data_IF_210125506950
#
_entry.id   IF_210125506950
#
_cell.length_a   1.000
_cell.length_b   1.000
_cell.length_c   1.000
_cell.angle_alpha   90.00
_cell.angle_beta   90.00
_cell.angle_gamma   90.00
#
_symmetry.space_group_name_H-M   'P 1'
#
loop_
_entity.id
_entity.type
_entity.pdbx_description
1 polymer ?
#
# COMPACT_ATOMS: atom_id res chain seq x y z
N UNK A 1 19.44 20.71 -78.40
CA UNK A 1 20.81 21.21 -79.39
C UNK A 1 20.75 22.78 -78.98
N UNK A 2 21.96 23.21 -78.69
CA UNK A 2 21.78 24.79 -78.03
C UNK A 2 22.67 24.95 -79.27
N UNK A 3 22.25 26.04 -80.01
CA UNK A 3 22.66 26.49 -81.48
C UNK A 3 23.73 27.42 -81.18
N UNK A 4 25.03 27.13 -81.50
CA UNK A 4 26.26 28.75 -80.89
C UNK A 4 25.92 29.48 -81.51
N UNK A 5 25.31 31.04 -81.09
CA UNK A 5 24.79 32.10 -81.46
C UNK A 5 25.81 32.88 -81.24
N UNK A 6 26.48 33.66 -82.68
CA UNK A 6 28.01 34.51 -82.32
C UNK A 6 26.75 36.13 -82.25
N UNK A 7 27.07 36.51 -80.90
CA UNK A 7 26.90 37.66 -80.66
C UNK A 7 27.66 38.69 -81.05
N UNK A 8 27.35 39.43 -82.18
CA UNK A 8 28.29 40.70 -82.59
C UNK A 8 28.63 41.89 -81.18
N UNK A 9 29.45 41.21 -80.12
CA UNK A 9 30.16 41.37 -79.50
C UNK A 9 31.05 42.04 -79.59
N UNK A 10 31.93 42.77 -79.46
CA UNK A 10 33.10 43.75 -79.53
C UNK A 10 34.61 43.28 -78.62
N UNK A 11 34.04 43.43 -77.45
CA UNK A 11 34.39 42.64 -75.89
C UNK A 11 33.68 41.94 -75.40
N UNK A 12 34.11 41.16 -74.11
CA UNK A 12 33.99 40.49 -73.12
C UNK A 12 32.71 40.79 -72.27
N UNK A 13 32.56 42.26 -72.51
CA UNK A 13 32.30 43.13 -71.54
C UNK A 13 30.22 43.00 -72.05
N UNK A 14 30.73 43.14 -73.57
CA UNK A 14 28.70 42.92 -74.35
C UNK A 14 28.14 41.56 -74.45
N UNK A 15 29.34 40.79 -74.00
CA UNK A 15 28.00 38.96 -73.64
C UNK A 15 27.41 39.24 -72.64
N UNK A 16 26.44 38.75 -73.18
CA UNK A 16 25.06 38.85 -72.03
C UNK A 16 25.57 38.09 -70.60
N UNK A 17 26.86 37.04 -70.27
CA UNK A 17 26.87 36.66 -68.78
C UNK A 17 27.88 38.51 -68.13
N UNK A 18 28.92 39.24 -68.86
CA UNK A 18 29.14 40.40 -68.56
C UNK A 18 28.40 41.41 -68.33
N UNK A 19 27.53 41.52 -69.33
CA UNK A 19 26.30 42.64 -68.91
C UNK A 19 25.79 41.68 -67.94
N UNK A 20 24.87 40.79 -66.93
CA UNK A 20 24.44 40.37 -66.30
C UNK A 20 25.63 40.65 -64.89
N UNK A 21 26.48 40.18 -64.79
CA UNK A 21 27.61 40.14 -64.02
C UNK A 21 27.52 41.73 -63.54
N UNK A 22 28.00 42.66 -64.46
CA UNK A 22 28.55 44.68 -64.50
C UNK A 22 26.36 44.99 -63.57
N UNK A 23 25.10 44.18 -63.94
CA UNK A 23 24.00 44.38 -63.17
C UNK A 23 24.07 43.67 -61.95
N UNK A 24 24.59 43.06 -61.85
CA UNK A 24 24.20 42.33 -60.63
C UNK A 24 25.16 43.12 -59.47
N UNK A 25 26.78 43.30 -59.67
CA UNK A 25 27.51 43.98 -59.31
C UNK A 25 27.18 45.35 -58.65
N UNK A 26 26.44 46.16 -59.71
CA UNK A 26 25.27 47.20 -59.31
C UNK A 26 24.85 47.66 -58.09
N UNK A 27 23.76 46.18 -58.02
CA UNK A 27 22.75 46.14 -57.89
C UNK A 27 23.15 45.25 -56.06
N UNK A 28 23.79 45.01 -56.13
CA UNK A 28 24.35 44.02 -54.72
C UNK A 28 24.03 44.74 -53.94
N UNK A 29 24.54 45.98 -53.75
CA UNK A 29 24.78 46.52 -52.42
C UNK A 29 23.11 46.88 -52.20
N UNK A 30 22.93 47.21 -52.81
CA UNK A 30 21.55 47.83 -52.62
C UNK A 30 20.52 46.42 -52.14
N UNK A 31 20.68 45.25 -52.61
CA UNK A 31 20.05 43.93 -52.54
C UNK A 31 20.19 43.74 -51.25
N UNK A 32 21.92 43.74 -50.51
CA UNK A 32 22.18 43.07 -49.78
C UNK A 32 21.56 43.87 -48.13
N UNK A 33 21.03 45.07 -48.49
CA UNK A 33 20.18 46.05 -47.09
C UNK A 33 18.71 45.69 -47.16
N UNK A 34 18.30 44.96 -48.08
CA UNK A 34 16.57 44.42 -48.21
C UNK A 34 16.26 43.20 -48.40
N UNK A 35 17.15 42.22 -48.89
CA UNK A 35 16.80 40.98 -48.82
C UNK A 35 17.41 39.99 -47.62
N UNK A 36 15.97 39.70 -47.23
CA UNK A 36 15.90 38.62 -46.11
C UNK A 36 17.68 37.74 -46.10
N UNK A 37 18.29 37.91 -45.41
CA UNK A 37 19.59 37.15 -45.34
C UNK A 37 19.31 35.69 -45.14
N UNK A 38 18.30 34.98 -44.52
CA UNK A 38 17.97 33.79 -44.22
C UNK A 38 17.07 33.20 -45.55
N UNK A 39 17.90 32.34 -46.22
CA UNK A 39 17.34 31.70 -47.71
C UNK A 39 16.00 30.53 -47.27
N UNK A 40 15.44 30.85 -48.43
CA UNK A 40 14.50 29.36 -47.91
C UNK A 40 14.98 28.13 -48.09
N UNK A 41 14.35 27.24 -46.97
CA UNK A 41 14.41 25.89 -46.36
C UNK A 41 14.20 25.17 -47.67
N UNK A 42 13.79 25.69 -48.84
CA UNK A 42 12.91 24.38 -49.80
C UNK A 42 14.57 24.22 -50.81
N UNK A 43 15.28 25.43 -50.86
CA UNK A 43 16.03 25.97 -51.76
C UNK A 43 17.95 25.47 -51.45
N UNK A 44 17.76 25.80 -49.77
CA UNK A 44 18.85 24.89 -48.80
C UNK A 44 19.01 23.78 -48.56
N UNK A 45 17.63 23.26 -48.09
CA UNK A 45 17.81 21.86 -48.10
C UNK A 45 18.47 20.36 -48.91
N UNK A 46 17.98 20.77 -50.32
CA UNK A 46 18.38 19.84 -51.39
C UNK A 46 19.47 20.13 -51.66
N UNK A 47 20.38 21.60 -51.27
CA UNK A 47 21.73 21.61 -51.48
C UNK A 47 22.83 21.13 -50.58
N UNK A 48 21.81 20.99 -49.61
CA UNK A 48 23.05 20.97 -48.31
C UNK A 48 23.34 19.33 -48.18
N UNK A 49 22.28 18.72 -48.95
CA UNK A 49 21.81 17.14 -48.50
C UNK A 49 22.65 16.58 -49.69
N UNK A 50 22.68 17.38 -51.06
CA UNK A 50 23.69 16.85 -52.75
C UNK A 50 25.27 16.90 -52.64
N UNK A 51 25.91 18.05 -50.82
CA UNK A 51 26.92 18.05 -50.74
C UNK A 51 27.46 16.91 -49.56
N UNK A 52 28.25 15.95 -50.43
CA UNK A 52 28.77 15.02 -49.55
C UNK A 52 29.63 15.39 -48.25
N UNK A 53 30.20 16.74 -47.84
CA UNK A 53 30.34 16.90 -46.88
C UNK A 53 29.96 17.49 -45.94
N UNK A 54 28.83 17.96 -46.09
CA UNK A 54 27.70 18.92 -45.41
C UNK A 54 26.44 17.88 -44.96
N UNK A 55 26.91 17.41 -43.16
CA UNK A 55 25.93 16.41 -42.46
C UNK A 55 24.73 18.00 -43.31
N UNK A 56 23.76 17.83 -43.30
CA UNK A 56 22.18 18.54 -42.78
C UNK A 56 21.72 18.21 -41.77
N UNK A 57 22.50 19.24 -40.51
CA UNK A 57 21.48 19.58 -39.20
C UNK A 57 20.73 20.03 -39.28
N UNK A 58 19.42 19.09 -39.09
CA UNK A 58 18.26 20.57 -38.81
C UNK A 58 18.41 20.34 -37.78
N UNK A 59 17.77 21.92 -37.18
CA UNK A 59 18.74 22.33 -35.84
C UNK A 59 17.70 21.53 -34.37
N UNK A 60 16.99 22.21 -33.74
CA UNK A 60 16.24 21.61 -32.87
C UNK A 60 14.46 21.47 -33.38
N UNK A 61 14.54 20.60 -34.08
CA UNK A 61 13.33 20.24 -34.67
C UNK A 61 13.37 20.04 -36.40
N UNK A 62 11.84 19.70 -37.00
CA UNK A 62 12.03 19.63 -38.30
C UNK A 62 11.85 21.39 -39.04
N UNK A 63 12.34 20.92 -40.54
CA UNK A 63 11.89 22.59 -41.19
C UNK A 63 11.60 24.08 -40.54
N UNK A 64 11.94 24.63 -40.85
CA UNK A 64 11.38 25.92 -39.73
C UNK A 64 10.47 26.20 -40.85
N UNK A 65 9.66 26.07 -42.12
CA UNK A 65 8.37 26.00 -42.36
C UNK A 65 7.44 25.46 -41.47
N UNK A 66 7.43 24.32 -40.99
CA UNK A 66 6.69 23.89 -40.28
C UNK A 66 6.87 23.74 -38.38
N UNK A 67 7.88 24.32 -38.17
CA UNK A 67 8.34 24.51 -36.46
C UNK A 67 6.99 24.59 -35.93
N UNK A 68 6.08 25.52 -36.55
CA UNK A 68 4.57 25.25 -35.29
C UNK A 68 4.11 24.22 -34.76
N UNK A 69 3.81 23.55 -36.50
CA UNK A 69 3.38 22.44 -36.05
C UNK A 69 4.14 21.38 -35.21
N UNK A 70 5.24 21.29 -35.54
CA UNK A 70 5.81 20.35 -34.69
C UNK A 70 6.16 20.51 -33.25
N UNK A 71 6.36 22.03 -32.59
CA UNK A 71 6.07 22.79 -31.92
C UNK A 71 5.01 21.66 -30.75
N UNK A 72 3.85 22.34 -31.76
CA UNK A 72 2.28 21.62 -31.39
C UNK A 72 2.47 20.59 -30.89
N UNK A 73 2.98 19.19 -31.95
CA UNK A 73 2.83 17.42 -31.45
C UNK A 73 4.00 17.43 -30.75
N UNK A 74 4.85 18.24 -30.24
CA UNK A 74 5.76 18.13 -29.16
C UNK A 74 5.47 18.23 -27.79
N UNK A 75 4.95 19.77 -27.50
CA UNK A 75 4.47 20.57 -26.73
C UNK A 75 3.37 20.34 -26.27
N UNK A 76 2.10 19.55 -27.01
CA UNK A 76 0.81 19.21 -27.19
C UNK A 76 0.77 18.70 -25.56
N UNK A 77 0.08 19.62 -24.56
CA UNK A 77 -0.29 18.99 -23.30
C UNK A 77 -1.31 17.56 -23.42
N UNK A 78 -2.35 17.16 -24.59
CA UNK A 78 -3.03 15.96 -24.40
C UNK A 78 -2.12 14.80 -25.08
N UNK A 79 -0.99 15.34 -25.58
CA UNK A 79 -0.20 13.92 -25.58
C UNK A 79 0.58 14.06 -24.21
N UNK A 80 0.15 13.62 -23.49
CA UNK A 80 0.43 12.45 -22.11
C UNK A 80 0.89 11.75 -22.44
N UNK A 81 1.96 11.11 -23.60
CA UNK A 81 2.96 10.64 -23.05
C UNK A 81 2.75 9.99 -21.23
N UNK A 82 1.92 9.72 -20.80
CA UNK A 82 1.55 9.27 -19.42
C UNK A 82 3.17 8.72 -18.76
N UNK A 83 4.11 9.05 -18.50
CA UNK A 83 5.27 8.44 -17.91
C UNK A 83 4.76 7.35 -17.20
N UNK A 84 4.36 6.42 -17.41
CA UNK A 84 4.06 5.26 -16.68
C UNK A 84 5.71 4.81 -16.63
N UNK A 85 6.06 4.79 -15.22
CA UNK A 85 7.30 4.32 -14.86
C UNK A 85 7.37 2.74 -15.52
N UNK A 86 7.86 2.68 -17.12
CA UNK A 86 8.38 1.40 -17.62
C UNK A 86 9.65 1.10 -16.51
N UNK A 87 9.68 0.96 -15.16
CA UNK A 87 10.58 0.05 -14.88
C UNK A 87 10.91 -1.25 -15.55
N UNK A 88 11.91 -1.34 -16.79
CA UNK A 88 12.03 -2.48 -17.28
C UNK A 88 12.66 -3.70 -16.14
N UNK A 89 12.32 -4.04 -14.73
CA UNK A 89 12.53 -4.98 -13.82
C UNK A 89 11.86 -5.84 -14.24
N UNK A 90 11.71 -7.18 -14.19
CA UNK A 90 10.86 -8.32 -14.43
C UNK A 90 9.82 -7.90 -12.82
N UNK A 91 8.52 -7.85 -12.89
CA UNK A 91 7.76 -8.65 -12.36
C UNK A 91 8.10 -9.39 -10.96
N UNK A 92 7.92 -8.92 -9.40
CA UNK A 92 8.29 -9.71 -8.50
C UNK A 92 8.08 -10.96 -8.60
N UNK A 93 7.09 -11.12 -9.26
CA UNK A 93 6.75 -13.03 -9.35
C UNK A 93 6.25 -13.14 -10.61
N UNK A 94 7.10 -14.54 -11.25
CA UNK A 94 6.57 -14.76 -13.02
C UNK A 94 5.26 -15.07 -13.10
N UNK A 95 4.30 -15.85 -12.06
CA UNK A 95 3.46 -16.66 -12.12
C UNK A 95 2.68 -16.01 -11.00
N UNK A 96 1.12 -16.77 -10.89
CA UNK A 96 0.38 -16.27 -9.70
C UNK A 96 0.49 -17.39 -8.52
N UNK A 97 1.28 -16.88 -7.12
CA UNK A 97 1.53 -17.77 -6.41
C UNK A 97 0.29 -18.38 -5.99
N UNK A 98 0.36 -19.72 -4.97
CA UNK A 98 -0.61 -20.97 -4.29
C UNK A 98 -1.52 -20.16 -3.45
N UNK A 99 -2.33 -19.95 -4.16
CA UNK A 99 -4.09 -18.72 -3.06
C UNK A 99 -4.52 -20.14 -2.13
N UNK A 100 -4.50 -21.25 -2.28
CA UNK A 100 -5.16 -22.32 -1.19
C UNK A 100 -5.32 -21.47 0.25
N UNK A 101 -4.42 -20.80 1.19
CA UNK A 101 -4.17 -20.32 2.08
C UNK A 101 -5.37 -19.37 2.25
N UNK A 102 -5.83 -18.22 0.97
CA UNK A 102 -7.04 -17.46 1.43
C UNK A 102 -6.39 -15.90 1.99
N UNK A 103 -6.69 -14.87 1.58
CA UNK A 103 -6.44 -13.91 2.55
C UNK A 103 -5.98 -13.88 4.21
N UNK A 104 -6.26 -14.78 4.45
CA UNK A 104 -6.43 -14.81 6.23
C UNK A 104 -7.00 -13.63 6.93
N UNK A 105 -7.37 -13.87 8.29
CA UNK A 105 -7.91 -12.83 8.90
C UNK A 105 -6.84 -12.25 10.33
N UNK A 106 -6.46 -11.35 10.00
CA UNK A 106 -4.58 -11.07 10.86
C UNK A 106 -5.46 -10.44 12.22
N UNK A 107 -6.20 -10.09 13.08
CA UNK A 107 -7.17 -9.82 13.44
C UNK A 107 -7.34 -11.35 14.61
N UNK A 108 -7.88 -12.33 13.89
CA UNK A 108 -8.02 -13.83 14.48
C UNK A 108 -6.81 -14.41 14.56
N UNK A 109 -6.13 -13.96 13.63
CA UNK A 109 -4.82 -14.75 13.97
C UNK A 109 -3.48 -14.35 14.72
N UNK A 110 -3.26 -12.72 14.87
CA UNK A 110 -2.90 -12.35 16.40
C UNK A 110 -3.32 -12.37 17.61
N UNK A 111 -4.98 -13.01 17.90
CA UNK A 111 -5.32 -13.07 18.90
C UNK A 111 -4.98 -14.62 19.19
N UNK A 112 -5.09 -16.03 18.41
CA UNK A 112 -4.32 -16.66 18.02
C UNK A 112 -3.00 -17.31 19.02
N UNK A 113 -2.44 -16.10 18.20
CA UNK A 113 -0.82 -16.47 18.33
C UNK A 113 -0.40 -15.87 19.53
N UNK A 114 -0.76 -14.66 19.98
CA UNK A 114 -0.52 -13.76 20.94
C UNK A 114 -1.89 -14.28 21.80
N UNK A 115 -2.74 -15.13 22.12
CA UNK A 115 -2.92 -14.90 23.05
C UNK A 115 -3.09 -14.92 24.80
N UNK A 116 -3.72 -14.02 25.91
CA UNK A 116 -2.68 -14.06 26.93
C UNK A 116 -3.05 -15.12 27.53
N UNK A 117 -1.73 -15.55 28.88
CA UNK A 117 -1.50 -16.02 29.32
C UNK A 117 -2.82 -15.70 30.24
N UNK A 118 -3.65 -17.28 30.49
CA UNK A 118 -5.04 -16.55 31.70
C UNK A 118 -4.04 -17.38 32.89
N UNK A 119 -3.21 -16.97 33.61
CA UNK A 119 -2.74 -17.31 35.00
C UNK A 119 -3.98 -17.00 35.70
N UNK A 120 -5.13 -17.91 36.03
CA UNK A 120 -5.89 -17.89 37.08
C UNK A 120 -5.11 -18.60 38.03
N UNK A 121 -5.13 -18.29 39.13
CA UNK A 121 -4.81 -19.09 40.24
C UNK A 121 -5.85 -20.23 40.88
N UNK A 122 -5.44 -21.14 40.90
CA UNK A 122 -6.20 -22.00 41.83
C UNK A 122 -6.96 -21.75 42.74
N UNK A 123 -8.32 -21.50 42.62
CA UNK A 123 -9.37 -21.61 43.36
C UNK A 123 -8.63 -21.78 44.80
N UNK A 124 -9.59 -20.59 45.99
CA UNK A 124 -8.76 -21.15 47.47
C UNK A 124 -9.87 -22.12 47.90
N UNK A 125 -10.75 -22.89 46.96
CA UNK A 125 -11.41 -24.34 47.52
C UNK A 125 -10.61 -24.67 48.28
N UNK A 126 -11.39 -26.08 48.93
CA UNK A 126 -10.73 -26.71 49.23
C UNK A 126 -10.33 -28.01 48.10
N UNK A 127 -9.29 -27.86 47.97
CA UNK A 127 -8.50 -29.32 46.94
C UNK A 127 -9.88 -30.56 46.78
N UNK A 128 -9.91 -30.71 47.91
CA UNK A 128 -11.04 -32.33 47.38
C UNK A 128 -12.06 -31.98 47.57
N UNK A 129 -13.07 -32.38 47.65
CA UNK A 129 -14.76 -32.39 47.75
C UNK A 129 -14.72 -33.17 49.22
N UNK A 130 -13.79 -33.61 49.32
CA UNK A 130 -13.51 -34.27 51.31
C UNK A 130 -13.16 -33.87 51.97
N UNK A 131 -13.47 -33.95 53.11
CA UNK A 131 -13.08 -33.22 54.48
C UNK A 131 -11.98 -34.31 55.00
N UNK A 132 -10.52 -33.72 55.30
CA UNK A 132 -8.98 -34.77 55.87
C UNK A 132 -9.61 -34.40 57.13
N UNK A 133 -9.21 -35.56 58.04
CA UNK A 133 -9.07 -36.22 59.52
C UNK A 133 -7.95 -35.15 59.70
N UNK A 134 -8.19 -34.37 60.96
CA UNK A 134 -6.99 -33.84 61.52
C UNK A 134 -6.40 -32.29 60.97
N UNK A 135 -7.47 -31.62 60.17
CA UNK A 135 -7.52 -29.60 59.49
C UNK A 135 -7.34 -29.12 61.24
N UNK A 136 -8.46 -29.53 61.74
CA UNK A 136 -8.42 -29.39 62.77
C UNK A 136 -8.26 -29.21 63.51
N UNK A 137 -7.79 -28.66 65.04
CA UNK A 137 -6.98 -28.64 66.15
C UNK A 137 -8.12 -29.30 66.98
N UNK A 138 -8.33 -30.81 67.43
CA UNK A 138 -9.07 -31.13 68.28
C UNK A 138 -9.16 -30.66 69.54
N UNK A 139 -10.64 -30.62 70.13
CA UNK A 139 -11.47 -30.16 70.88
C UNK A 139 -10.59 -30.45 72.15
N UNK A 140 -10.22 -29.58 73.41
CA UNK A 140 -9.90 -30.31 74.66
C UNK A 140 -10.96 -31.56 74.98
N UNK A 141 -10.34 -32.41 75.61
CA UNK A 141 -11.14 -33.86 75.82
C UNK A 141 -12.46 -33.75 76.89
N UNK A 142 -12.26 -32.73 77.60
CA UNK A 142 -13.40 -31.84 78.48
C UNK A 142 -14.22 -31.91 78.11
N UNK A 143 -14.06 -30.48 77.13
CA UNK A 143 -14.76 -30.03 76.19
C UNK A 143 -15.57 -30.97 75.31
N UNK A 144 -14.70 -31.42 74.50
CA UNK A 144 -15.15 -32.06 73.77
C UNK A 144 -16.51 -32.93 74.50
N UNK A 145 -15.96 -34.14 75.50
CA UNK A 145 -17.18 -35.03 76.32
C UNK A 145 -18.48 -34.12 76.79
N UNK A 146 -18.21 -32.69 77.03
CA UNK A 146 -19.19 -32.11 78.21
C UNK A 146 -19.74 -31.46 76.86
N UNK A 147 -19.27 -29.80 76.05
CA UNK A 147 -20.10 -29.02 75.06
C UNK A 147 -20.79 -30.00 73.94
N UNK A 148 -20.04 -30.69 73.66
CA UNK A 148 -20.22 -31.17 72.08
C UNK A 148 -21.00 -32.37 71.98
N UNK A 149 -21.13 -33.13 73.41
CA UNK A 149 -22.38 -34.28 73.08
C UNK A 149 -23.75 -33.86 73.76
N UNK A 150 -24.36 -33.92 72.34
CA UNK A 150 -26.09 -33.86 72.48
C UNK A 150 -26.62 -34.69 73.90
N UNK A 151 -26.04 -35.60 74.62
CA UNK A 151 -26.57 -35.88 75.82
C UNK A 151 -26.77 -35.30 76.86
N UNK A 152 -26.08 -33.96 77.31
CA UNK A 152 -25.64 -32.75 78.16
C UNK A 152 -26.41 -31.95 77.87
N UNK A 153 -26.64 -31.69 76.48
CA UNK A 153 -27.15 -30.31 75.93
C UNK A 153 -28.77 -30.76 75.76
N UNK A 154 -28.77 -31.62 74.99
CA UNK A 154 -30.46 -31.85 74.64
C UNK A 154 -31.08 -32.72 75.02
N UNK A 155 -32.18 -32.21 76.11
CA UNK A 155 -33.10 -33.84 76.92
C UNK A 155 -33.76 -34.61 76.38
N UNK A 156 -33.91 -34.19 75.06
CA UNK A 156 -34.71 -35.32 74.07
C UNK A 156 -33.82 -36.65 73.75
N UNK A 157 -31.98 -36.52 73.95
CA UNK A 157 -30.96 -37.10 73.44
C UNK A 157 -30.52 -37.68 75.09
N UNK A 158 -30.63 -36.72 76.05
CA UNK A 158 -30.28 -37.09 77.35
C UNK A 158 -31.25 -38.12 78.39
N UNK A 159 -32.17 -38.60 77.81
CA UNK A 159 -33.61 -39.35 78.59
C UNK A 159 -34.56 -39.64 77.30
N UNK A 160 -34.58 -40.52 77.03
CA UNK A 160 -35.53 -41.44 75.93
C UNK A 160 -36.64 -41.32 76.79
N UNK A 161 -37.75 -40.92 76.08
CA UNK A 161 -39.09 -40.42 76.30
C UNK A 161 -39.10 -38.99 76.73
N UNK A 162 -38.14 -38.23 76.68
CA UNK A 162 -38.69 -36.84 77.60
C UNK A 162 -38.89 -35.79 75.77
N UNK A 163 -40.27 -35.21 76.09
CA UNK A 163 -41.22 -34.66 75.42
C UNK A 163 -41.04 -33.24 75.36
N UNK A 164 -40.86 -32.32 74.22
CA UNK A 164 -40.94 -30.78 74.40
C UNK A 164 -42.39 -30.40 74.88
N UNK A 165 -42.70 -29.52 75.75
CA UNK A 165 -44.11 -29.33 76.44
C UNK A 165 -44.52 -29.99 77.25
N UNK A 166 -43.80 -31.16 78.15
CA UNK A 166 -44.27 -32.17 78.72
C UNK A 166 -45.51 -33.21 78.64
N UNK A 167 -45.26 -34.21 79.40
CA UNK A 167 -46.64 -35.08 79.06
C UNK A 167 -47.72 -35.03 80.11
N UNK A 168 -49.45 -34.61 79.75
CA UNK A 168 -50.43 -34.73 81.24
C UNK A 168 -50.12 -35.27 81.89
N UNK A 169 -49.90 -34.62 83.06
CA UNK A 169 -50.21 -35.99 84.14
C UNK A 169 -51.12 -36.68 84.46
N UNK A 170 -52.33 -36.61 83.54
CA UNK A 170 -53.35 -37.30 83.43
C UNK A 170 -53.11 -38.64 82.59
N UNK A 171 -52.23 -38.54 81.32
CA UNK A 171 -52.00 -39.45 80.23
C UNK A 171 -50.59 -40.63 80.75
N UNK A 172 -49.59 -39.73 81.72
CA UNK A 172 -48.88 -40.51 82.58
C UNK A 172 -48.64 -41.37 83.44
N UNK A 173 -49.91 -40.84 84.14
CA UNK A 173 -50.33 -41.73 85.20
C UNK A 173 -51.30 -42.93 84.53
N UNK A 174 -52.37 -42.98 83.56
CA UNK A 174 -52.85 -44.16 82.51
C UNK A 174 -51.77 -44.97 81.87
N UNK A 175 -50.55 -44.34 81.55
CA UNK A 175 -49.54 -45.19 81.33
C UNK A 175 -48.56 -46.06 81.98
N UNK A 176 -48.53 -45.44 83.02
CA UNK A 176 -47.46 -46.24 84.34
C UNK A 176 -48.55 -47.45 84.75
N UNK A 177 -49.97 -47.32 85.07
CA UNK A 177 -50.60 -48.20 85.99
C UNK A 177 -51.09 -49.29 85.01
N UNK A 178 -50.17 -49.30 83.61
CA UNK A 178 -51.12 -50.43 82.50
C UNK A 178 -49.36 -51.59 82.07
#
# INVERSE_FOLDING_TARGET
MAAFEINRSTHTKDDNCGISQYYQQSIQNGKYYTTNLVPDAREVNPLAVNNLVVYPREGFGFNNQAIDADSVLRNQPEFKNNRCNIRPQARPFLTVPFMGGGRGNPDVESLLLHSEMVRTGKECGTVTEMQFDGVFTPLIASVKNNIQDPKNLVTEVAAPGWVRGGIPSRSYIRDVNC
#
